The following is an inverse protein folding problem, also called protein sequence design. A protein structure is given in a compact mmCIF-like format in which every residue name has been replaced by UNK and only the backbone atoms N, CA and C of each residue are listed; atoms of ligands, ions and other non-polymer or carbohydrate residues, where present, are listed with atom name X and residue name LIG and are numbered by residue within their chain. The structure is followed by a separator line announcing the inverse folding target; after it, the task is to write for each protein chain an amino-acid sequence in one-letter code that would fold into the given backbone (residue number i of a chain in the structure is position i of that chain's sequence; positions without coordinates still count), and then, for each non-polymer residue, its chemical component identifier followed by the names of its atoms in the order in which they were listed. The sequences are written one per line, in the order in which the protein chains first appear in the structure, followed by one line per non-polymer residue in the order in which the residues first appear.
data_IF_985222511858
#
_entry.id   IF_985222511858
#
_cell.length_a   1.000
_cell.length_b   1.000
_cell.length_c   1.000
_cell.angle_alpha   90.00
_cell.angle_beta   90.00
_cell.angle_gamma   90.00
#
_symmetry.space_group_name_H-M   'P 1'
#
loop_
_entity.id
_entity.type
_entity.pdbx_description
1 polymer ?
#
# COMPACT_ATOMS: atom_id res chain seq x y z
N UNK A 1 53.14 -31.32 18.94
CA UNK A 1 52.46 -32.56 19.78
C UNK A 1 50.97 -32.38 18.94
N UNK A 2 51.25 -34.04 18.26
CA UNK A 2 50.75 -35.39 18.33
C UNK A 2 49.22 -35.05 18.67
N UNK A 3 48.23 -35.87 17.24
CA UNK A 3 47.89 -36.56 16.77
C UNK A 3 47.16 -37.67 17.56
N UNK A 4 45.77 -37.84 18.03
CA UNK A 4 44.86 -39.24 18.41
C UNK A 4 43.45 -39.33 18.03
N UNK A 5 42.65 -39.64 17.68
CA UNK A 5 42.04 -41.02 17.57
C UNK A 5 41.50 -40.76 16.06
N UNK A 6 41.72 -42.19 15.43
CA UNK A 6 41.52 -43.50 15.61
C UNK A 6 40.12 -43.80 16.02
N UNK A 7 38.93 -44.82 15.37
CA UNK A 7 38.93 -45.70 14.10
C UNK A 7 38.06 -45.87 13.97
N UNK A 8 37.20 -46.53 12.61
CA UNK A 8 36.06 -47.16 12.40
C UNK A 8 36.09 -47.75 11.14
N UNK A 9 36.93 -48.78 10.69
CA UNK A 9 36.91 -49.88 9.37
C UNK A 9 35.80 -50.84 9.28
N UNK A 10 35.50 -50.51 8.60
CA UNK A 10 34.29 -51.70 7.62
C UNK A 10 34.63 -52.22 5.80
N UNK A 11 35.00 -52.81 6.03
CA UNK A 11 36.05 -53.65 4.67
C UNK A 11 34.74 -54.57 3.92
N UNK A 12 34.37 -54.65 3.18
CA UNK A 12 34.06 -55.87 2.59
C UNK A 12 33.85 -55.79 0.62
N UNK A 13 34.74 -56.66 0.35
CA UNK A 13 34.88 -57.07 -1.12
C UNK A 13 33.57 -57.08 -2.19
N UNK A 14 34.00 -56.45 -2.73
CA UNK A 14 34.33 -56.60 -4.34
C UNK A 14 33.73 -58.01 -5.26
N UNK A 15 33.23 -57.40 -6.06
CA UNK A 15 33.05 -58.37 -7.64
C UNK A 15 33.21 -57.60 -9.02
N UNK A 16 33.65 -58.09 -9.90
CA UNK A 16 34.13 -57.74 -10.94
C UNK A 16 33.42 -57.43 -12.02
N UNK A 17 33.60 -56.66 -12.93
CA UNK A 17 33.43 -56.57 -14.75
C UNK A 17 32.89 -57.02 -15.57
N UNK A 18 32.11 -56.81 -16.86
CA UNK A 18 33.45 -56.08 -17.38
C UNK A 18 32.55 -55.07 -18.35
N UNK A 19 33.29 -54.16 -19.40
CA UNK A 19 32.89 -53.49 -20.28
C UNK A 19 31.79 -53.94 -21.56
N UNK A 20 31.25 -52.61 -22.17
CA UNK A 20 31.20 -52.28 -23.71
C UNK A 20 30.01 -51.46 -24.07
N UNK A 21 30.22 -50.77 -24.94
CA UNK A 21 30.00 -50.03 -26.13
C UNK A 21 28.98 -49.13 -25.51
N UNK A 22 28.57 -47.74 -25.96
CA UNK A 22 28.79 -46.98 -26.88
C UNK A 22 27.42 -46.49 -27.61
N UNK A 23 26.81 -44.77 -27.28
CA UNK A 23 26.22 -44.12 -28.11
C UNK A 23 24.78 -44.60 -28.77
N UNK A 24 24.07 -43.54 -27.64
CA UNK A 24 22.96 -42.81 -28.42
C UNK A 24 22.67 -41.81 -27.50
N UNK A 25 22.79 -40.35 -28.03
CA UNK A 25 21.50 -39.62 -27.60
C UNK A 25 20.26 -39.62 -28.06
N UNK A 26 19.66 -39.70 -27.30
CA UNK A 26 17.80 -39.65 -27.19
C UNK A 26 17.58 -38.48 -27.16
N UNK A 27 17.35 -37.38 -27.60
CA UNK A 27 16.84 -36.47 -27.26
C UNK A 27 15.82 -36.08 -27.43
N UNK A 28 14.69 -36.38 -26.26
CA UNK A 28 13.37 -36.30 -26.04
C UNK A 28 13.23 -34.66 -25.93
N UNK A 29 12.33 -33.95 -27.32
CA UNK A 29 11.81 -32.55 -26.71
C UNK A 29 10.52 -32.95 -25.91
N UNK A 30 9.97 -32.53 -24.71
CA UNK A 30 8.50 -32.69 -24.39
C UNK A 30 8.48 -31.51 -24.10
N UNK A 31 7.92 -30.20 -24.89
CA UNK A 31 7.35 -28.71 -24.42
C UNK A 31 6.37 -28.88 -23.62
N UNK A 32 5.53 -27.51 -23.04
CA UNK A 32 6.08 -26.36 -22.77
C UNK A 32 5.93 -25.71 -21.51
N UNK A 33 6.21 -24.62 -21.30
CA UNK A 33 6.34 -23.75 -19.89
C UNK A 33 5.16 -23.76 -19.11
N UNK A 34 5.22 -24.26 -18.29
CA UNK A 34 4.37 -23.89 -16.83
C UNK A 34 4.67 -22.19 -16.83
N UNK A 35 3.52 -21.25 -17.28
CA UNK A 35 3.83 -19.74 -17.35
C UNK A 35 3.66 -20.05 -15.51
N UNK A 36 3.67 -19.19 -14.91
CA UNK A 36 3.34 -18.56 -13.71
C UNK A 36 2.18 -17.99 -13.98
N UNK A 37 0.37 -17.98 -14.47
CA UNK A 37 -0.45 -17.29 -14.13
C UNK A 37 -0.38 -16.80 -12.68
N UNK A 38 -0.07 -15.95 -12.66
CA UNK A 38 -0.03 -14.62 -11.45
C UNK A 38 -1.56 -14.41 -12.03
N UNK A 39 -2.72 -14.76 -11.49
CA UNK A 39 -4.03 -13.77 -12.05
C UNK A 39 -3.59 -12.59 -11.16
N UNK A 40 -3.19 -11.77 -11.74
CA UNK A 40 -3.21 -10.10 -11.20
C UNK A 40 -4.35 -9.73 -12.01
N UNK A 41 -5.36 -9.30 -10.92
CA UNK A 41 -6.24 -9.04 -11.26
C UNK A 41 -6.25 -7.59 -11.98
N UNK A 42 -6.09 -7.22 -13.00
CA UNK A 42 -5.72 -5.62 -13.07
C UNK A 42 -6.42 -5.16 -12.64
N UNK A 43 -6.27 -4.34 -11.51
CA UNK A 43 -7.58 -3.38 -10.56
C UNK A 43 -7.14 -2.03 -11.79
N UNK A 44 -8.28 -1.70 -11.93
CA UNK A 44 -9.09 -0.36 -13.28
C UNK A 44 -7.57 0.66 -12.88
N UNK A 45 -6.98 0.84 -13.46
CA UNK A 45 -6.10 2.11 -13.40
C UNK A 45 -6.93 3.35 -12.91
N UNK A 46 -7.24 3.62 -11.43
CA UNK A 46 -7.86 4.46 -10.93
C UNK A 46 -7.30 5.99 -11.30
N UNK A 47 -8.11 6.82 -11.77
CA UNK A 47 -7.94 8.06 -11.63
C UNK A 47 -8.43 9.19 -11.04
N UNK A 48 -7.44 9.84 -9.67
CA UNK A 48 -7.41 10.21 -8.88
C UNK A 48 -8.20 11.82 -9.08
N UNK A 49 -9.25 12.22 -9.03
CA UNK A 49 -10.14 13.36 -9.62
C UNK A 49 -9.99 13.98 -8.04
N UNK A 50 -9.60 15.32 -7.95
CA UNK A 50 -9.76 16.51 -7.10
C UNK A 50 -10.53 17.80 -7.42
N UNK A 51 -11.17 17.88 -6.33
CA UNK A 51 -12.29 18.69 -6.99
C UNK A 51 -13.84 18.24 -7.14
N UNK A 52 -14.73 19.09 -7.33
CA UNK A 52 -16.22 18.54 -7.84
C UNK A 52 -16.51 19.31 -9.09
N UNK A 53 -17.65 18.31 -9.85
CA UNK A 53 -17.88 18.69 -10.87
C UNK A 53 -16.87 19.22 -12.05
N UNK A 54 -17.70 20.17 -12.60
CA UNK A 54 -16.36 20.60 -14.16
C UNK A 54 -15.32 21.31 -13.29
N UNK A 55 -14.87 21.30 -11.99
CA UNK A 55 -13.61 21.61 -11.55
C UNK A 55 -12.71 20.90 -10.94
N UNK A 56 -12.95 19.12 -11.25
CA UNK A 56 -12.36 18.33 -11.21
C UNK A 56 -10.92 18.50 -11.84
N UNK A 57 -9.75 18.49 -11.14
CA UNK A 57 -8.70 18.33 -11.53
C UNK A 57 -7.99 17.05 -11.21
N UNK A 58 -7.33 16.00 -12.43
CA UNK A 58 -6.86 14.97 -12.33
C UNK A 58 -5.23 15.04 -11.51
N UNK A 59 -5.48 14.16 -11.00
CA UNK A 59 -4.11 14.41 -10.36
C UNK A 59 -3.02 12.80 -10.61
N UNK A 60 -1.94 12.98 -11.33
CA UNK A 60 -0.93 11.96 -11.98
C UNK A 60 -0.70 11.23 -10.76
N UNK A 61 -1.26 10.01 -9.79
CA UNK A 61 -0.79 9.28 -8.98
C UNK A 61 -0.76 7.85 -9.05
N UNK A 62 -0.66 6.92 -8.25
CA UNK A 62 -0.67 5.57 -8.26
C UNK A 62 -1.48 5.36 -7.26
N UNK A 63 -2.79 4.73 -7.33
CA UNK A 63 -3.90 4.12 -6.85
C UNK A 63 -3.36 2.71 -6.54
N UNK A 64 -3.48 1.62 -5.63
CA UNK A 64 -3.50 0.35 -5.57
C UNK A 64 -4.57 -0.23 -4.33
N UNK A 65 -5.18 -1.32 -4.73
CA UNK A 65 -5.55 -2.14 -3.45
C UNK A 65 -5.09 -2.62 -2.57
N UNK A 66 -5.64 -2.78 -0.97
CA UNK A 66 -4.73 -3.47 -0.60
C UNK A 66 -6.10 -3.67 0.74
N UNK A 67 -6.46 -5.11 0.86
CA UNK A 67 -7.47 -5.94 1.33
C UNK A 67 -8.76 -5.28 1.16
N UNK A 68 -9.24 -4.85 -0.32
CA UNK A 68 -10.39 -4.25 -0.19
C UNK A 68 -10.53 -2.54 -0.33
N UNK A 69 -9.40 -2.12 0.14
CA UNK A 69 -9.17 -0.66 0.41
C UNK A 69 -8.33 -0.10 -0.49
N UNK A 70 -8.93 1.23 -1.06
CA UNK A 70 -8.01 1.80 -1.86
C UNK A 70 -7.14 2.95 -1.20
N UNK A 71 -5.72 2.59 -1.70
CA UNK A 71 -4.84 3.38 -1.04
C UNK A 71 -4.60 4.80 -1.81
N UNK A 72 -3.81 5.85 -1.34
CA UNK A 72 -3.97 6.85 -2.26
C UNK A 72 -2.54 7.31 -1.81
N UNK A 73 -1.80 7.90 -2.50
CA UNK A 73 -0.53 8.98 -1.32
C UNK A 73 -0.83 9.99 -1.19
N UNK A 74 -0.19 10.34 0.20
CA UNK A 74 -1.06 11.16 1.37
C UNK A 74 -0.85 12.52 0.80
N UNK A 75 0.63 12.69 0.49
CA UNK A 75 1.03 13.99 0.57
C UNK A 75 0.48 14.53 -1.00
N UNK A 76 0.78 14.21 -2.22
CA UNK A 76 0.29 14.85 -3.28
C UNK A 76 -1.53 15.25 -3.36
N UNK A 77 -2.21 14.19 -3.08
CA UNK A 77 -3.69 14.68 -2.56
C UNK A 77 -4.11 15.75 -1.59
N UNK A 78 -3.17 15.75 -0.24
CA UNK A 78 -3.37 16.56 0.52
C UNK A 78 -3.02 17.83 0.30
N UNK A 79 -1.80 17.81 -0.37
CA UNK A 79 -1.21 19.57 -0.47
C UNK A 79 -1.94 19.64 -2.33
N UNK A 80 -2.47 19.11 -3.01
CA UNK A 80 -3.58 19.72 -4.10
C UNK A 80 -5.20 19.90 -3.65
N UNK A 81 -5.71 19.44 -2.38
CA UNK A 81 -6.46 19.83 -1.72
C UNK A 81 -6.00 20.71 -0.39
N UNK A 82 -4.87 21.73 -0.44
CA UNK A 82 -4.17 22.83 0.40
C UNK A 82 -4.12 22.96 1.52
N UNK A 83 -3.64 21.37 2.20
CA UNK A 83 -3.48 20.64 3.21
C UNK A 83 -1.85 20.60 3.30
N UNK A 84 -1.24 21.38 4.43
CA UNK A 84 0.42 20.51 4.98
C UNK A 84 0.42 19.19 5.40
N UNK A 85 1.69 18.79 4.96
CA UNK A 85 2.23 17.57 5.45
C UNK A 85 3.43 17.62 5.69
N UNK A 86 3.62 17.18 6.45
CA UNK A 86 4.79 17.13 7.40
C UNK A 86 5.10 15.69 7.79
N UNK A 87 6.96 15.35 7.74
CA UNK A 87 6.85 14.35 8.73
C UNK A 87 7.58 14.44 10.24
N UNK A 88 7.50 14.08 11.00
CA UNK A 88 7.58 13.74 12.47
C UNK A 88 8.74 13.09 12.71
N UNK A 89 9.79 13.99 12.99
CA UNK A 89 10.62 12.16 13.00
C UNK A 89 11.09 12.04 14.33
N UNK A 90 10.62 13.00 15.79
CA UNK A 90 10.70 12.32 17.10
C UNK A 90 9.48 11.58 16.96
N UNK A 91 8.45 11.48 16.32
CA UNK A 91 7.16 9.91 16.62
C UNK A 91 7.18 9.66 15.44
N UNK A 92 8.16 9.81 14.53
CA UNK A 92 8.21 8.33 13.23
C UNK A 92 6.71 8.30 12.19
N UNK A 93 6.30 9.42 12.56
CA UNK A 93 4.91 9.70 11.24
C UNK A 93 4.82 10.76 10.72
N UNK A 94 3.76 10.74 10.20
CA UNK A 94 3.58 12.04 8.86
C UNK A 94 2.11 12.61 9.97
N UNK A 95 2.98 14.19 9.92
CA UNK A 95 1.67 14.75 10.38
C UNK A 95 0.81 15.79 9.42
N UNK A 96 -0.62 15.39 9.07
CA UNK A 96 -1.38 16.38 8.21
C UNK A 96 -1.95 17.32 9.08
N UNK A 97 -2.28 18.30 8.40
CA UNK A 97 -2.68 19.80 9.33
C UNK A 97 -3.94 20.74 7.75
N UNK A 98 -4.66 20.98 8.13
CA UNK A 98 -5.35 21.96 7.83
C UNK A 98 -5.96 23.00 8.97
N UNK A 99 -6.47 24.10 8.60
CA UNK A 99 -6.82 25.37 9.34
C UNK A 99 -7.63 25.04 10.80
N UNK A 100 -8.35 24.11 10.73
CA UNK A 100 -9.17 23.68 11.57
C UNK A 100 -9.00 22.19 12.52
N UNK A 101 -8.71 21.55 12.25
CA UNK A 101 -7.97 19.98 12.03
C UNK A 101 -6.74 19.57 12.16
N UNK A 102 -6.29 18.67 12.55
CA UNK A 102 -4.58 18.11 12.40
C UNK A 102 -4.87 16.53 12.67
N UNK A 103 -3.99 15.62 12.38
CA UNK A 103 -3.76 14.37 12.43
C UNK A 103 -1.75 13.85 12.20
N UNK A 104 -2.02 12.37 13.26
CA UNK A 104 -0.50 12.37 13.28
C UNK A 104 -0.82 10.62 12.68
N UNK A 105 0.31 10.61 11.43
CA UNK A 105 -0.71 8.97 11.23
C UNK A 105 0.90 7.99 10.95
N UNK A 106 0.63 7.65 11.62
CA UNK A 106 1.63 6.18 12.28
C UNK A 106 1.43 5.27 11.25
N UNK A 107 2.61 5.08 10.16
CA UNK A 107 2.37 3.53 9.52
C UNK A 107 2.30 2.45 10.08
N UNK A 108 1.42 1.53 9.79
CA UNK A 108 0.81 0.50 9.97
C UNK A 108 -0.05 0.33 10.85
N UNK A 109 -0.44 1.31 11.56
CA UNK A 109 -1.52 1.69 12.50
C UNK A 109 -3.02 2.26 12.18
N UNK A 110 -3.35 1.07 12.21
CA UNK A 110 -5.34 1.93 11.93
C UNK A 110 -5.81 2.81 13.23
N UNK A 111 -5.63 3.62 13.56
CA UNK A 111 -6.14 3.83 14.43
C UNK A 111 -5.86 5.06 13.88
N UNK A 112 -6.91 6.31 13.49
CA UNK A 112 -6.83 8.04 13.03
C UNK A 112 -7.35 8.72 14.22
N UNK A 113 -6.57 9.41 14.55
CA UNK A 113 -7.21 10.44 15.73
C UNK A 113 -7.09 11.97 15.06
N UNK A 114 -8.10 12.30 14.67
CA UNK A 114 -8.43 13.95 14.43
C UNK A 114 -8.25 14.63 15.66
N UNK A 115 -7.92 15.85 15.50
CA UNK A 115 -7.38 16.53 17.09
C UNK A 115 -8.18 18.35 15.79
N UNK A 116 -9.22 19.27 16.95
CA UNK A 116 -9.44 20.09 16.12
C UNK A 116 -8.65 21.05 16.90
N UNK A 117 -8.72 21.65 16.28
CA UNK A 117 -7.54 23.54 16.46
C UNK A 117 -8.35 24.45 17.07
N UNK A 118 -9.84 24.26 16.96
CA UNK A 118 -10.64 25.32 17.49
C UNK A 118 -11.10 24.98 18.73
N UNK A 119 -11.23 26.73 19.43
CA UNK A 119 -11.92 26.34 21.26
C UNK A 119 -13.32 26.27 21.18
N UNK A 120 -13.90 26.93 20.74
CA UNK A 120 -15.77 26.63 21.13
C UNK A 120 -16.22 25.33 20.24
N UNK A 121 -15.71 24.99 19.29
CA UNK A 121 -16.48 23.38 19.06
C UNK A 121 -15.53 22.01 19.43
N UNK A 122 -15.74 21.05 19.51
CA UNK A 122 -14.74 19.99 19.63
C UNK A 122 -15.25 18.94 18.22
N UNK A 123 -13.67 19.31 17.73
CA UNK A 123 -13.99 17.88 16.29
C UNK A 123 -13.51 16.60 16.44
N UNK A 124 -12.88 16.30 18.15
CA UNK A 124 -11.98 15.24 17.93
C UNK A 124 -12.51 14.05 17.73
N UNK A 125 -12.39 13.08 16.49
CA UNK A 125 -13.06 11.74 16.52
C UNK A 125 -11.81 10.89 16.32
N UNK A 126 -12.11 9.40 16.97
CA UNK A 126 -11.22 8.50 16.03
C UNK A 126 -11.40 7.80 14.81
N UNK A 127 -10.91 7.73 13.99
CA UNK A 127 -11.40 6.53 12.37
C UNK A 127 -10.70 5.29 13.08
N UNK A 128 -11.08 4.08 12.15
CA UNK A 128 -10.78 3.07 11.52
C UNK A 128 -11.05 3.03 10.32
N UNK A 129 -10.57 2.44 9.64
CA UNK A 129 -10.53 2.13 7.68
C UNK A 129 -9.83 0.89 7.28
N UNK A 130 -9.51 0.14 8.47
CA UNK A 130 -9.26 -1.62 7.96
C UNK A 130 -7.95 -1.51 7.77
N UNK A 131 -7.08 -0.46 7.22
CA UNK A 131 -5.79 -0.81 7.55
C UNK A 131 -5.06 0.56 7.65
N UNK A 132 -3.75 0.88 8.44
CA UNK A 132 -3.05 1.49 8.69
C UNK A 132 -2.05 2.35 7.55
N UNK A 133 -1.44 3.43 7.42
CA UNK A 133 -0.74 3.77 6.37
C UNK A 133 0.25 3.22 6.53
N UNK A 134 1.03 2.92 5.06
CA UNK A 134 1.86 1.95 4.40
C UNK A 134 2.65 3.09 3.62
N UNK A 135 4.38 2.86 4.01
CA UNK A 135 5.19 3.14 2.86
C UNK A 135 5.60 2.68 1.90
N UNK A 136 5.50 3.05 0.78
CA UNK A 136 5.49 2.33 -0.44
C UNK A 136 6.46 3.59 -1.46
N UNK A 137 7.59 2.75 -1.24
CA UNK A 137 9.04 3.48 -2.01
C UNK A 137 9.38 5.00 -1.66
N UNK A 138 9.22 5.16 0.14
CA UNK A 138 9.48 6.29 0.02
C UNK A 138 8.17 7.08 -0.03
N UNK A 139 6.77 6.89 -0.40
CA UNK A 139 5.68 7.45 -0.15
C UNK A 139 4.94 7.31 0.92
N UNK A 140 4.01 7.55 1.40
CA UNK A 140 3.37 7.68 2.13
C UNK A 140 1.63 7.00 1.68
N UNK A 141 1.26 6.27 1.67
CA UNK A 141 -0.37 5.95 0.88
C UNK A 141 -1.02 5.55 2.40
N UNK A 142 -2.24 6.23 2.23
CA UNK A 142 -3.60 5.96 3.39
C UNK A 142 -4.32 5.34 2.64
N UNK A 143 -5.53 4.79 3.42
CA UNK A 143 -6.95 4.92 2.74
C UNK A 143 -7.43 6.37 2.33
N UNK A 144 -7.89 5.78 0.80
CA UNK A 144 -8.75 7.28 0.30
C UNK A 144 -9.88 7.68 1.32
N UNK A 145 -10.28 6.88 2.21
CA UNK A 145 -11.60 7.42 2.82
C UNK A 145 -10.80 8.18 3.83
N UNK A 146 -9.75 7.96 4.24
CA UNK A 146 -9.22 8.83 4.94
C UNK A 146 -9.28 10.14 5.09
N UNK A 147 -9.51 10.89 3.96
CA UNK A 147 -9.44 12.60 3.82
C UNK A 147 -11.54 12.95 3.93
N UNK A 148 -12.21 11.48 4.60
CA UNK A 148 -13.27 12.29 4.98
C UNK A 148 -13.48 12.55 6.38
N UNK A 149 -12.16 12.39 7.17
CA UNK A 149 -12.22 12.79 7.99
C UNK A 149 -11.67 14.40 8.06
N UNK A 150 -11.09 14.37 6.99
CA UNK A 150 -11.10 16.17 6.51
C UNK A 150 -12.10 16.59 6.37
N UNK A 151 -13.49 16.37 6.62
CA UNK A 151 -14.04 17.03 6.19
C UNK A 151 -14.63 17.40 4.43
N UNK A 152 -13.73 16.06 3.80
CA UNK A 152 -14.47 15.85 2.66
C UNK A 152 -15.07 14.75 2.00
N UNK A 153 -15.57 14.87 0.94
CA UNK A 153 -16.48 13.59 0.14
C UNK A 153 -15.75 13.18 -0.66
N UNK A 154 -15.86 11.53 -0.72
CA UNK A 154 -14.74 10.55 -0.88
C UNK A 154 -15.56 9.75 -2.21
N UNK A 155 -15.83 9.71 -3.30
CA UNK A 155 -16.59 9.34 -4.24
C UNK A 155 -15.55 8.21 -4.73
N UNK A 156 -15.59 6.62 -5.04
CA UNK A 156 -15.29 5.69 -5.83
C UNK A 156 -16.52 4.94 -6.56
N UNK A 157 -16.10 5.02 -7.91
CA UNK A 157 -16.76 4.40 -8.67
C UNK A 157 -15.52 3.40 -9.71
N UNK A 158 -15.77 2.66 -10.13
CA UNK A 158 -15.10 1.64 -11.33
C UNK A 158 -14.31 2.86 -12.03
N UNK A 159 -12.94 2.20 -11.60
CA UNK A 159 -11.65 3.64 -12.57
C UNK A 159 -11.59 5.20 -12.28
N UNK A 160 -12.84 5.53 -11.32
CA UNK A 160 -12.52 6.97 -10.74
C UNK A 160 -12.20 6.96 -9.10
N UNK A 161 -12.02 7.59 -8.37
CA UNK A 161 -11.71 8.03 -7.13
C UNK A 161 -11.66 10.02 -7.14
N UNK A 162 -12.81 10.03 -6.49
CA UNK A 162 -13.41 11.65 -6.79
C UNK A 162 -12.80 11.95 -4.69
N UNK A 163 -11.78 13.05 -4.71
CA UNK A 163 -11.97 13.56 -3.53
C UNK A 163 -12.49 14.98 -3.29
N UNK A 164 -13.48 15.52 -2.70
CA UNK A 164 -13.69 17.29 -2.88
C UNK A 164 -14.49 17.60 -1.39
N UNK A 165 -13.80 18.93 -1.39
CA UNK A 165 -14.41 20.18 -0.13
C UNK A 165 -15.61 19.58 0.19
N UNK A 166 -16.07 19.55 1.57
CA UNK A 166 -18.02 19.36 1.65
C UNK A 166 -18.03 20.78 1.35
N UNK A 167 -19.39 20.95 0.62
CA UNK A 167 -20.19 22.17 1.06
C UNK A 167 -21.25 22.07 1.29
N UNK A 168 -21.27 23.08 2.42
CA UNK A 168 -22.71 22.76 3.13
C UNK A 168 -23.59 24.58 2.85
N UNK A 169 -24.63 24.53 2.23
CA UNK A 169 -25.42 25.38 1.71
C UNK A 169 -26.30 25.62 2.86
N UNK A 170 -26.29 26.62 3.15
CA UNK A 170 -27.06 27.11 4.84
C UNK A 170 -28.27 27.68 3.81
N UNK A 171 -29.66 27.03 3.81
CA UNK A 171 -30.47 26.91 3.34
C UNK A 171 -31.06 28.46 4.16
N UNK A 172 -31.11 29.95 3.61
CA UNK A 172 -31.93 30.64 4.77
C UNK A 172 -33.49 30.00 4.81
N UNK A 173 -34.07 29.99 5.78
CA UNK A 173 -35.33 29.78 5.89
C UNK A 173 -36.01 31.05 5.56
N UNK A 174 -36.95 30.48 5.19
CA UNK A 174 -37.98 31.94 4.31
C UNK A 174 -38.27 33.06 5.58
#
# INVERSE_FOLDING_TARGET
MRLHYIAGLALCLLCAAPAGAADTAVSEPMQPALTVQTSGQILPEYTILIGRNSAQTPLTASVYEKNGVLMVPLRPVAEQLGYTVAWDEEKQCAFIETNTVYMHLYPGVDMYERIGSLKTVNLNHIYQYGIGPENVEGMLYVPAKLFEAFFNDVFIEEGSLVIAPQEVYLHGAP
#
